data_IF_894725684114
#
_entry.id   IF_894725684114
#
_cell.length_a   1.000
_cell.length_b   1.000
_cell.length_c   1.000
_cell.angle_alpha   90.00
_cell.angle_beta   90.00
_cell.angle_gamma   90.00
#
_symmetry.space_group_name_H-M   'P 1'
#
loop_
_entity.id
_entity.type
_entity.pdbx_description
1 polymer ?
#
# COMPACT_ATOMS: atom_id res chain seq x y z
N UNK A 1 -12.39 -3.07 13.18
CA UNK A 1 -11.55 -3.10 11.87
C UNK A 1 -11.97 -1.62 11.10
N UNK A 2 -11.28 -0.28 11.49
CA UNK A 2 -11.46 0.57 10.84
C UNK A 2 -11.13 0.74 9.49
N UNK A 3 -11.49 0.27 8.39
CA UNK A 3 -11.51 -0.04 6.61
C UNK A 3 -12.23 1.27 6.34
N UNK A 4 -12.82 2.53 7.95
CA UNK A 4 -13.61 3.23 7.24
C UNK A 4 -12.86 4.78 6.44
N UNK A 5 -12.05 4.84 6.45
CA UNK A 5 -11.01 5.95 5.57
C UNK A 5 -10.96 5.20 3.94
N UNK A 6 -10.46 4.14 3.96
CA UNK A 6 -10.33 3.28 2.72
C UNK A 6 -11.92 3.61 1.57
N UNK A 7 -12.87 2.73 2.43
CA UNK A 7 -14.40 3.22 1.58
C UNK A 7 -14.62 4.42 1.09
N UNK A 8 -14.29 5.72 1.88
CA UNK A 8 -14.87 6.90 1.59
C UNK A 8 -14.04 7.57 0.20
N UNK A 9 -12.85 6.92 -0.30
CA UNK A 9 -11.76 6.96 -1.37
C UNK A 9 -12.55 6.19 -2.82
N UNK A 10 -13.54 4.89 -2.23
CA UNK A 10 -13.90 3.86 -3.00
C UNK A 10 -14.64 4.29 -3.39
N UNK A 11 -15.99 5.09 -2.79
CA UNK A 11 -17.17 5.54 -3.37
C UNK A 11 -16.89 6.12 -4.56
N UNK A 12 -15.77 7.40 -4.47
CA UNK A 12 -15.93 7.88 -5.59
C UNK A 12 -15.29 7.66 -6.91
N UNK A 13 -14.38 6.43 -7.10
CA UNK A 13 -13.90 5.49 -7.55
C UNK A 13 -15.51 5.13 -8.18
N UNK A 14 -15.94 4.79 -7.29
CA UNK A 14 -17.11 3.60 -8.29
C UNK A 14 -17.91 3.66 -8.92
N UNK A 15 -18.16 5.22 -9.66
CA UNK A 15 -19.02 5.67 -10.52
C UNK A 15 -18.47 5.74 -12.21
N UNK A 16 -17.36 5.12 -12.59
CA UNK A 16 -16.06 5.59 -13.58
C UNK A 16 -16.00 4.15 -14.36
N UNK A 17 -16.01 4.03 -15.31
CA UNK A 17 -15.46 2.99 -16.39
C UNK A 17 -13.95 3.33 -16.26
N UNK A 18 -12.69 2.58 -16.06
CA UNK A 18 -11.78 2.76 -16.08
C UNK A 18 -11.03 2.02 -17.32
N UNK A 19 -9.91 2.81 -17.86
CA UNK A 19 -9.44 1.32 -19.09
C UNK A 19 -8.75 0.36 -18.47
N UNK A 20 -8.69 -0.85 -18.99
CA UNK A 20 -8.35 -2.04 -18.89
C UNK A 20 -6.43 -1.89 -18.17
N UNK A 21 -6.06 -2.34 -17.08
CA UNK A 21 -4.77 -2.04 -16.66
C UNK A 21 -3.85 -1.08 -16.47
N UNK A 22 -4.98 0.18 -16.34
CA UNK A 22 -4.79 1.30 -15.92
C UNK A 22 -4.37 1.56 -14.46
N UNK A 23 -3.44 2.77 -14.42
CA UNK A 23 -2.90 2.91 -13.06
C UNK A 23 -3.65 4.47 -12.68
N UNK A 24 -4.61 4.93 -12.19
CA UNK A 24 -5.15 6.23 -12.26
C UNK A 24 -4.85 6.49 -10.69
N UNK A 25 -3.71 8.19 -10.86
CA UNK A 25 -3.64 9.14 -10.02
C UNK A 25 -4.73 9.87 -9.38
N UNK A 26 -5.17 9.48 -8.27
CA UNK A 26 -5.99 10.94 -7.47
C UNK A 26 -5.09 11.86 -7.28
N UNK A 27 -4.53 12.83 -7.88
CA UNK A 27 -3.71 13.95 -7.18
C UNK A 27 -4.18 14.60 -6.11
N UNK A 28 -4.90 15.40 -5.59
CA UNK A 28 -5.61 15.50 -4.71
C UNK A 28 -5.27 14.67 -3.25
N UNK A 29 -5.21 14.10 -3.41
CA UNK A 29 -5.59 12.66 -1.76
C UNK A 29 -4.12 11.75 -2.17
N UNK A 30 -3.11 12.29 -3.05
CA UNK A 30 -2.28 10.96 -3.01
C UNK A 30 -2.62 9.89 -3.39
N UNK A 31 -3.24 9.10 -4.01
CA UNK A 31 -3.91 8.12 -3.79
C UNK A 31 -3.74 7.95 -5.41
N UNK A 32 -3.15 6.32 -5.70
CA UNK A 32 -2.75 5.61 -6.81
C UNK A 32 -3.61 4.17 -6.84
N UNK A 33 -4.47 4.06 -7.71
CA UNK A 33 -5.25 2.89 -7.57
C UNK A 33 -4.79 1.76 -9.00
N UNK A 34 -4.50 0.64 -8.55
CA UNK A 34 -4.12 -0.11 -9.98
C UNK A 34 -5.83 -1.27 -10.13
N UNK A 35 -5.70 -1.17 -11.36
CA UNK A 35 -7.26 -2.03 -11.91
C UNK A 35 -6.53 -3.27 -12.86
N UNK A 36 -7.32 -4.27 -12.49
CA UNK A 36 -7.54 -5.80 -12.98
C UNK A 36 -7.87 -4.91 -14.84
N UNK A 37 -8.14 -6.11 -15.67
CA UNK A 37 -8.45 -6.30 -16.92
C UNK A 37 -9.70 -5.76 -16.78
N UNK A 38 -10.75 -6.27 -16.07
CA UNK A 38 -12.07 -6.37 -16.06
C UNK A 38 -12.05 -4.38 -15.03
N UNK A 39 -11.48 -3.97 -15.05
CA UNK A 39 -11.66 -2.56 -14.45
C UNK A 39 -12.03 -2.78 -12.96
N UNK A 40 -11.67 -3.60 -12.44
CA UNK A 40 -11.82 -3.69 -10.88
C UNK A 40 -10.57 -3.77 -9.91
N UNK A 41 -10.45 -2.25 -9.18
CA UNK A 41 -9.24 -2.23 -8.35
C UNK A 41 -8.37 -2.87 -7.54
N UNK A 42 -7.19 -3.04 -7.96
CA UNK A 42 -6.36 -4.64 -7.44
C UNK A 42 -5.64 -4.24 -5.89
N UNK A 43 -5.21 -2.80 -6.34
CA UNK A 43 -4.81 -2.50 -5.33
C UNK A 43 -4.94 -0.54 -5.29
N UNK A 44 -4.13 -0.32 -3.83
CA UNK A 44 -4.40 1.17 -3.54
C UNK A 44 -3.50 1.82 -2.84
N UNK A 45 -2.56 2.37 -3.33
CA UNK A 45 -1.36 3.33 -2.54
C UNK A 45 -1.56 4.58 -2.05
N UNK A 46 -1.23 5.08 -1.40
CA UNK A 46 -1.29 5.95 -0.63
C UNK A 46 0.43 6.51 -0.02
N UNK A 47 0.31 7.57 -0.10
CA UNK A 47 1.02 8.72 0.60
C UNK A 47 0.75 9.92 1.20
N UNK A 48 1.37 10.49 1.87
CA UNK A 48 1.48 12.01 2.75
C UNK A 48 0.70 13.06 1.41
N UNK A 49 -0.31 13.52 1.75
CA UNK A 49 -0.86 13.53 3.66
C UNK A 49 -1.86 12.85 4.03
N UNK A 50 -1.98 11.88 3.16
CA UNK A 50 -2.92 10.97 3.86
C UNK A 50 -2.37 9.74 4.47
N UNK A 51 -3.20 9.42 5.47
CA UNK A 51 -2.71 8.60 6.85
C UNK A 51 -3.55 7.46 7.12
N UNK A 52 -3.79 6.37 6.31
CA UNK A 52 -4.39 5.23 6.11
C UNK A 52 -3.77 4.59 7.66
N UNK A 53 -4.51 3.94 7.81
CA UNK A 53 -4.50 3.07 9.32
C UNK A 53 -4.48 1.32 9.24
N UNK A 54 -4.38 0.48 9.83
CA UNK A 54 -4.43 -0.45 9.78
C UNK A 54 -4.44 -1.09 11.53
N UNK A 55 -5.22 -1.27 12.24
CA UNK A 55 -5.75 -1.54 13.42
C UNK A 55 -5.13 -0.66 14.67
N UNK A 56 -5.46 0.90 14.14
CA UNK A 56 -4.98 1.96 14.79
C UNK A 56 -3.75 2.50 14.69
N UNK A 57 -2.92 1.43 14.10
CA UNK A 57 -1.54 2.12 13.40
C UNK A 57 -1.13 2.35 12.19
N UNK A 58 -0.03 3.69 12.25
CA UNK A 58 -0.41 4.80 10.91
C UNK A 58 1.34 4.07 10.83
N UNK A 59 1.56 4.47 9.52
CA UNK A 59 2.90 3.83 8.92
C UNK A 59 3.58 5.07 7.84
N UNK A 60 2.65 5.84 7.37
CA UNK A 60 3.45 6.78 6.59
C UNK A 60 4.11 7.60 7.73
N UNK A 61 5.41 8.11 7.59
CA UNK A 61 6.60 9.53 8.53
C UNK A 61 6.75 8.49 9.61
N UNK A 62 6.58 7.49 9.86
CA UNK A 62 7.21 6.47 11.09
C UNK A 62 8.41 5.89 10.35
N UNK A 63 9.46 5.82 11.04
CA UNK A 63 10.65 5.28 10.39
C UNK A 63 10.97 3.81 10.30
N UNK A 64 11.19 3.11 9.01
CA UNK A 64 11.26 2.02 8.55
C UNK A 64 11.41 1.01 9.07
N UNK A 65 12.63 1.22 10.26
CA UNK A 65 12.97 -0.15 10.70
C UNK A 65 11.69 -0.30 12.19
N UNK A 66 11.10 0.52 12.71
CA UNK A 66 9.85 0.41 13.65
C UNK A 66 8.82 -0.13 12.67
N UNK A 67 8.49 -0.23 11.59
CA UNK A 67 7.49 -0.09 10.42
C UNK A 67 7.75 -2.09 10.69
N UNK A 68 9.01 -2.20 9.99
CA UNK A 68 9.05 -3.34 9.50
C UNK A 68 9.45 -4.21 11.33
N UNK A 69 9.86 -4.08 12.04
CA UNK A 69 9.31 -4.81 13.55
C UNK A 69 8.21 -5.07 13.62
N UNK A 70 6.92 -4.03 13.34
CA UNK A 70 5.71 -4.42 13.58
C UNK A 70 5.38 -5.57 12.40
N UNK A 71 5.73 -4.89 11.10
CA UNK A 71 5.63 -6.38 10.23
C UNK A 71 6.15 -7.69 10.62
N UNK A 72 7.33 -7.60 11.00
CA UNK A 72 7.39 -9.56 11.62
C UNK A 72 7.03 -9.67 12.66
N UNK A 73 6.74 -8.81 13.63
CA UNK A 73 5.34 -9.11 14.70
C UNK A 73 3.82 -9.90 14.43
N UNK A 74 3.68 -9.57 13.14
CA UNK A 74 2.41 -9.63 12.56
C UNK A 74 2.28 -11.19 11.21
N UNK A 75 3.31 -11.13 11.02
CA UNK A 75 3.58 -11.98 9.77
C UNK A 75 4.95 -12.62 9.21
N UNK A 76 5.63 -14.10 9.94
CA UNK A 76 6.77 -14.99 9.44
C UNK A 76 6.85 -15.17 8.12
N UNK A 77 6.09 -14.62 7.38
CA UNK A 77 7.06 -14.84 6.04
C UNK A 77 6.82 -13.10 5.36
N UNK A 78 6.87 -12.47 6.12
CA UNK A 78 7.04 -10.93 5.51
C UNK A 78 8.47 -10.90 4.20
N UNK A 79 7.79 -10.69 2.85
CA UNK A 79 8.77 -10.47 2.08
C UNK A 79 9.42 -8.41 2.03
N UNK A 80 10.69 -9.00 1.56
CA UNK A 80 11.12 -7.34 1.26
C UNK A 80 11.83 -7.47 -0.68
N UNK A 81 11.44 -6.24 -0.64
CA UNK A 81 12.59 -5.77 -2.20
C UNK A 81 13.11 -4.53 -2.01
N UNK A 82 14.34 -4.45 -1.04
CA UNK A 82 15.06 -3.68 -0.97
C UNK A 82 14.62 -2.17 -1.08
N UNK A 83 13.82 -2.09 -1.29
CA UNK A 83 12.52 -0.18 -1.31
C UNK A 83 11.33 -0.47 -0.06
N UNK A 84 11.50 -1.65 0.65
CA UNK A 84 10.33 -1.85 1.65
C UNK A 84 10.24 -3.12 1.96
N UNK A 85 8.90 -3.35 2.18
CA UNK A 85 8.37 -4.99 2.60
C UNK A 85 7.11 -4.92 2.38
N UNK A 86 6.40 -6.01 2.25
CA UNK A 86 5.03 -6.43 1.91
C UNK A 86 4.37 -7.43 2.52
N UNK A 87 3.81 -7.73 3.11
CA UNK A 87 2.95 -9.23 3.87
C UNK A 87 1.74 -9.24 2.65
N UNK A 88 1.66 -10.73 2.33
CA UNK A 88 0.57 -11.21 1.81
C UNK A 88 -0.53 -11.66 2.81
N UNK A 89 -0.35 -12.07 3.46
CA UNK A 89 -1.22 -12.37 4.76
C UNK A 89 -1.85 -11.22 5.45
N UNK A 90 -1.60 -9.82 5.27
CA UNK A 90 -2.22 -8.92 5.58
C UNK A 90 -2.42 -7.94 4.03
N UNK A 91 -2.20 -8.34 3.39
CA UNK A 91 -2.53 -7.75 1.85
C UNK A 91 -2.06 -6.12 2.33
N UNK A 92 -0.60 -5.83 2.60
CA UNK A 92 -0.36 -4.65 3.15
C UNK A 92 1.07 -4.38 2.27
N UNK A 93 1.85 -3.70 2.22
CA UNK A 93 3.42 -2.77 1.98
C UNK A 93 3.32 -1.80 1.76
N UNK A 94 4.50 -1.65 2.57
CA UNK A 94 5.35 -0.20 2.62
C UNK A 94 6.55 -0.20 1.49
N UNK A 95 6.38 1.20 1.19
CA UNK A 95 7.57 1.59 0.49
C UNK A 95 8.39 2.82 1.12
N UNK A 96 9.63 2.52 1.57
CA UNK A 96 10.56 3.60 1.83
C UNK A 96 11.94 3.65 0.89
N UNK A 97 11.78 4.34 -0.08
CA UNK A 97 12.97 4.50 -0.83
C UNK A 97 14.78 3.65 -0.68
N UNK A 98 14.95 4.52 0.70
CA UNK A 98 15.93 4.20 1.14
C UNK A 98 16.18 2.72 2.42
N UNK A 99 15.21 2.23 2.27
CA UNK A 99 15.01 0.89 3.24
C UNK A 99 15.98 0.29 3.85
N UNK A 100 17.24 0.21 2.66
CA UNK A 100 18.17 -0.99 2.87
C UNK A 100 19.29 0.09 3.58
N UNK A 101 19.79 1.35 2.94
CA UNK A 101 20.58 2.20 3.43
C UNK A 101 20.62 3.20 4.50
N UNK A 102 19.42 3.55 4.84
CA UNK A 102 18.68 4.47 5.90
C UNK A 102 17.34 4.11 6.04
N UNK A 103 17.27 2.72 7.24
CA UNK A 103 16.02 2.37 7.81
C UNK A 103 15.56 3.42 8.78
N UNK A 104 15.94 4.22 9.33
CA UNK A 104 15.77 5.23 10.03
C UNK A 104 14.90 6.38 9.14
N UNK A 105 14.89 6.22 7.61
CA UNK A 105 14.06 7.22 7.14
C UNK A 105 13.05 6.91 7.05
N UNK A 106 11.79 7.82 6.96
CA UNK A 106 10.54 7.72 6.71
C UNK A 106 9.72 6.75 5.96
N UNK A 107 8.69 5.98 6.19
CA UNK A 107 8.11 5.12 5.26
C UNK A 107 7.58 6.48 4.14
N UNK A 108 7.15 6.22 3.21
CA UNK A 108 7.05 7.10 2.13
C UNK A 108 5.35 6.90 1.86
N UNK A 109 5.29 5.53 1.61
CA UNK A 109 3.78 5.28 0.84
C UNK A 109 3.79 3.61 1.18
N UNK A 110 2.23 3.51 1.32
CA UNK A 110 1.47 2.14 2.16
C UNK A 110 0.95 1.74 0.82
N UNK A 111 0.67 0.42 0.21
CA UNK A 111 -0.17 -0.09 -0.36
C UNK A 111 -1.05 -1.18 0.19
N UNK A 112 -2.28 -1.53 -0.28
CA UNK A 112 -3.37 -2.10 0.34
C UNK A 112 -3.53 -2.72 -0.83
N UNK A 113 -3.50 -4.18 -0.85
CA UNK A 113 -3.69 -5.35 -2.32
C UNK A 113 -4.33 -6.50 -1.98
N UNK A 114 -5.08 -7.03 -3.18
CA UNK A 114 -5.95 -8.22 -3.10
C UNK A 114 -4.79 -9.20 -3.58
N UNK A 115 -5.14 -10.79 -2.53
CA UNK A 115 -4.38 -11.55 -2.82
C UNK A 115 -3.84 -12.02 -4.43
N UNK A 116 -2.99 -12.60 -4.45
CA UNK A 116 -2.22 -12.49 -6.14
C UNK A 116 -1.76 -11.60 -6.51
N UNK A 117 -1.82 -10.09 -5.84
CA UNK A 117 -0.92 -8.76 -6.65
C UNK A 117 -0.01 -8.55 -6.92
N UNK A 118 1.24 -9.58 -5.84
CA UNK A 118 2.40 -9.63 -5.94
C UNK A 118 3.22 -10.82 -6.81
N UNK A 119 1.81 -11.96 -7.29
CA UNK A 119 1.96 -13.17 -7.72
C UNK A 119 2.12 -12.48 -9.70
N UNK A 120 1.56 -11.54 -9.67
CA UNK A 120 1.01 -11.07 -10.72
C UNK A 120 1.90 -10.03 -11.06
N UNK A 121 2.55 -9.31 -10.20
CA UNK A 121 2.62 -7.72 -10.38
C UNK A 121 4.20 -7.71 -9.87
N UNK A 122 5.35 -8.99 -9.81
CA UNK A 122 6.42 -8.76 -8.91
C UNK A 122 7.10 -7.81 -8.66
N UNK A 123 7.91 -7.37 -7.28
CA UNK A 123 8.39 -6.21 -6.84
C UNK A 123 9.98 -6.14 -7.98
N UNK A 124 9.95 -4.85 -8.83
CA UNK A 124 11.12 -4.99 -9.48
C UNK A 124 12.82 -5.39 -8.25
#
# INVERSE_FOLDING_TARGET
SDIVSILGAVSHIKNKTYASGALYYYKKNSIMVDFDDAGSPKAFQFSAPYDPRYDNVSFIGVPYSKVLEWFKANDDNLKKDGAGCFSNKLGIGVYAGSAEKAPEEPVQAIIVFRRGYYESNPPC
#
